data_IF_654579010791
#
_entry.id   IF_654579010791
#
_cell.length_a   1.000
_cell.length_b   1.000
_cell.length_c   1.000
_cell.angle_alpha   90.00
_cell.angle_beta   90.00
_cell.angle_gamma   90.00
#
_symmetry.space_group_name_H-M   'P 1'
#
loop_
_entity.id
_entity.type
_entity.pdbx_description
1 polymer ?
#
# COMPACT_ATOMS: atom_id res chain seq x y z
N UNK A 1 -55.84 -58.69 -24.41
CA UNK A 1 -57.26 -58.78 -23.89
C UNK A 1 -57.16 -58.67 -22.06
N UNK A 2 -57.38 -57.37 -21.50
CA UNK A 2 -58.59 -56.99 -20.83
C UNK A 2 -57.76 -57.68 -19.17
N UNK A 3 -57.41 -57.15 -18.50
CA UNK A 3 -58.64 -56.04 -17.15
C UNK A 3 -57.70 -55.76 -16.40
N UNK A 4 -57.62 -54.32 -15.79
CA UNK A 4 -58.47 -53.24 -15.71
C UNK A 4 -58.87 -53.28 -14.18
N UNK A 5 -58.52 -51.49 -13.38
CA UNK A 5 -58.95 -50.88 -12.32
C UNK A 5 -58.61 -51.15 -11.02
N UNK A 6 -57.54 -50.02 -10.84
CA UNK A 6 -58.34 -48.63 -10.31
C UNK A 6 -59.02 -48.67 -8.87
N UNK A 7 -58.13 -47.71 -8.16
CA UNK A 7 -58.58 -46.79 -7.03
C UNK A 7 -57.66 -45.99 -6.34
N UNK A 8 -58.21 -44.91 -6.59
CA UNK A 8 -57.94 -43.53 -6.26
C UNK A 8 -58.78 -43.57 -4.61
N UNK A 9 -57.41 -42.79 -3.72
CA UNK A 9 -57.17 -41.70 -2.89
C UNK A 9 -57.09 -40.29 -2.23
N UNK A 10 -57.48 -39.65 -3.16
CA UNK A 10 -56.96 -37.89 -2.48
C UNK A 10 -57.71 -37.98 -1.38
N UNK A 11 -56.69 -37.23 -0.21
CA UNK A 11 -57.27 -36.37 1.19
C UNK A 11 -55.63 -35.69 1.23
N UNK A 12 -56.44 -34.54 1.60
CA UNK A 12 -55.81 -32.47 1.27
C UNK A 12 -55.70 -32.22 2.61
N UNK A 13 -54.98 -31.27 2.64
CA UNK A 13 -54.68 -30.29 3.67
C UNK A 13 -53.48 -30.76 5.00
N UNK A 14 -52.78 -29.71 4.58
CA UNK A 14 -52.44 -27.93 5.68
C UNK A 14 -50.91 -27.88 5.53
N UNK A 15 -51.11 -26.11 5.13
CA UNK A 15 -49.50 -25.18 5.61
C UNK A 15 -50.74 -24.66 7.36
N UNK A 16 -49.95 -23.65 7.75
CA UNK A 16 -48.68 -23.25 7.71
C UNK A 16 -47.55 -23.57 8.93
N UNK A 17 -46.19 -22.54 8.74
CA UNK A 17 -46.09 -21.13 8.95
C UNK A 17 -44.94 -21.17 8.96
N UNK A 18 -44.17 -19.53 8.55
CA UNK A 18 -43.33 -18.28 8.89
C UNK A 18 -41.84 -19.25 9.41
N UNK A 19 -40.66 -18.94 8.95
CA UNK A 19 -39.94 -18.45 9.96
C UNK A 19 -38.81 -17.03 8.65
N UNK A 20 -39.17 -15.88 8.43
CA UNK A 20 -38.19 -14.75 9.40
C UNK A 20 -37.03 -15.12 9.21
N UNK A 21 -37.02 -13.73 7.67
CA UNK A 21 -36.60 -12.50 8.14
C UNK A 21 -34.56 -12.51 8.29
N UNK A 22 -34.04 -12.48 7.43
CA UNK A 22 -32.59 -12.12 7.50
C UNK A 22 -32.10 -11.68 5.92
N UNK A 23 -32.67 -10.56 5.49
CA UNK A 23 -31.77 -10.08 4.66
C UNK A 23 -30.88 -8.59 5.15
N UNK A 24 -29.80 -9.09 4.52
CA UNK A 24 -28.48 -8.51 5.65
C UNK A 24 -28.50 -6.76 4.94
N UNK A 25 -28.65 -6.23 5.82
CA UNK A 25 -28.31 -4.51 5.34
C UNK A 25 -27.07 -4.43 4.63
N UNK A 26 -27.30 -4.41 3.52
CA UNK A 26 -25.90 -3.41 2.80
C UNK A 26 -25.36 -2.46 4.12
N UNK A 27 -24.78 -2.84 5.41
CA UNK A 27 -23.56 -2.31 5.65
C UNK A 27 -22.73 -0.80 4.53
N UNK A 28 -23.48 -0.13 4.04
CA UNK A 28 -22.97 0.96 3.51
C UNK A 28 -21.81 1.42 4.97
N UNK A 29 -20.56 0.59 5.42
CA UNK A 29 -19.90 1.40 5.91
C UNK A 29 -19.16 2.95 5.07
N UNK A 30 -20.23 4.43 5.37
CA UNK A 30 -19.35 5.34 4.90
C UNK A 30 -17.94 5.44 5.50
N UNK A 31 -16.87 6.06 4.55
CA UNK A 31 -15.46 5.72 4.90
C UNK A 31 -15.53 6.82 6.67
N UNK A 32 -15.25 6.39 7.64
CA UNK A 32 -14.85 7.57 9.11
C UNK A 32 -14.59 8.21 8.36
N UNK A 33 -14.46 9.89 8.82
CA UNK A 33 -14.19 10.56 8.82
C UNK A 33 -12.76 11.00 9.78
N UNK A 34 -12.11 10.01 10.27
CA UNK A 34 -11.37 9.82 11.17
C UNK A 34 -9.79 9.46 10.68
N UNK A 35 -9.56 9.28 8.72
CA UNK A 35 -8.36 8.87 8.40
C UNK A 35 -7.75 9.67 7.68
N UNK A 36 -8.10 11.16 7.87
CA UNK A 36 -7.18 12.49 7.01
C UNK A 36 -6.32 13.05 8.04
N UNK A 37 -5.16 13.68 7.52
CA UNK A 37 -4.01 14.13 8.05
C UNK A 37 -4.34 15.27 7.30
N UNK A 38 -4.69 16.29 8.03
CA UNK A 38 -5.16 18.14 7.22
C UNK A 38 -4.18 18.78 7.22
N UNK A 39 -3.38 18.84 9.17
CA UNK A 39 -2.81 19.39 9.42
C UNK A 39 -1.36 19.03 9.76
N UNK A 40 -0.06 20.01 9.51
CA UNK A 40 1.31 19.89 10.19
C UNK A 40 1.07 18.85 11.00
N UNK A 41 0.47 19.47 12.36
CA UNK A 41 0.53 18.39 13.49
C UNK A 41 -0.25 16.90 13.30
N UNK A 42 -1.01 16.76 12.64
CA UNK A 42 -1.84 15.47 12.44
C UNK A 42 -0.70 14.62 11.44
N UNK A 43 0.39 15.17 10.34
CA UNK A 43 1.42 14.72 9.55
C UNK A 43 2.42 14.16 10.51
N UNK A 44 2.84 14.99 11.12
CA UNK A 44 3.63 14.76 12.53
C UNK A 44 2.99 13.70 13.70
N UNK A 45 1.86 13.98 13.80
CA UNK A 45 1.66 13.11 14.56
C UNK A 45 1.77 11.60 13.88
N UNK A 46 1.39 11.40 12.63
CA UNK A 46 1.55 10.03 11.98
C UNK A 46 2.27 9.91 11.64
N UNK A 47 4.00 10.58 11.32
CA UNK A 47 5.29 10.26 11.48
C UNK A 47 5.87 9.43 12.56
N UNK A 48 5.28 10.43 13.98
CA UNK A 48 5.58 9.39 15.12
C UNK A 48 5.08 8.28 15.26
N UNK A 49 3.91 7.81 15.15
CA UNK A 49 3.35 6.59 15.23
C UNK A 49 3.49 6.00 14.38
N UNK A 50 4.49 5.72 13.28
CA UNK A 50 4.86 5.15 12.20
C UNK A 50 6.45 4.71 12.67
N UNK A 51 6.92 6.05 13.03
CA UNK A 51 8.35 5.65 13.87
C UNK A 51 8.59 4.84 15.21
N UNK A 52 7.54 5.02 16.10
CA UNK A 52 7.79 4.31 17.14
C UNK A 52 7.46 2.64 17.08
N UNK A 53 7.06 2.07 16.04
CA UNK A 53 6.74 0.67 15.35
C UNK A 53 7.82 0.34 14.97
N UNK A 54 9.02 1.13 14.71
CA UNK A 54 9.89 0.59 13.69
C UNK A 54 10.93 0.63 15.13
N UNK A 55 11.50 -0.13 16.07
CA UNK A 55 12.59 0.06 17.30
C UNK A 55 13.43 0.70 16.26
N UNK A 56 14.78 1.27 16.46
CA UNK A 56 15.95 1.87 15.92
C UNK A 56 15.58 2.21 14.55
N UNK A 57 14.55 2.75 14.25
CA UNK A 57 14.68 3.92 12.74
C UNK A 57 15.43 4.96 13.09
N UNK A 58 16.20 4.89 12.09
CA UNK A 58 17.06 6.06 11.50
C UNK A 58 16.77 6.70 10.19
N UNK A 59 16.15 7.86 10.23
CA UNK A 59 15.84 8.68 8.73
C UNK A 59 16.97 8.33 7.62
N UNK A 60 16.83 7.81 6.67
CA UNK A 60 17.35 7.88 5.74
C UNK A 60 18.22 9.18 4.97
N UNK A 61 19.68 9.17 4.65
CA UNK A 61 19.86 10.46 3.71
C UNK A 61 19.23 10.40 2.36
N UNK A 62 19.10 9.34 1.20
CA UNK A 62 18.64 9.28 0.72
C UNK A 62 17.05 8.29 -0.04
N UNK A 63 16.42 8.13 -0.35
CA UNK A 63 15.39 7.09 -0.86
C UNK A 63 14.81 7.36 -2.19
N UNK A 64 14.26 6.21 -2.62
CA UNK A 64 12.95 6.52 -3.55
C UNK A 64 12.89 4.94 -3.76
N UNK A 65 11.58 4.87 -4.80
CA UNK A 65 10.99 3.78 -4.86
C UNK A 65 11.33 3.21 -6.82
N UNK A 66 11.47 2.24 -7.09
CA UNK A 66 11.36 1.95 -8.49
C UNK A 66 10.53 0.90 -8.86
N UNK A 67 10.04 0.90 -9.77
CA UNK A 67 9.93 -0.57 -10.94
C UNK A 67 10.54 -0.86 -11.48
N UNK A 68 10.15 -2.72 -11.02
CA UNK A 68 11.35 -3.28 -12.37
C UNK A 68 10.61 -4.04 -13.16
N UNK A 69 11.05 -3.83 -14.61
CA UNK A 69 10.05 -4.16 -15.24
C UNK A 69 11.55 -5.36 -16.03
N UNK A 70 10.98 -5.89 -17.50
CA UNK A 70 12.10 -5.91 -18.63
C UNK A 70 12.27 -5.04 -19.37
N UNK A 71 12.28 -3.84 -19.13
CA UNK A 71 12.89 -2.92 -19.96
C UNK A 71 13.76 -1.95 -19.02
N UNK A 72 13.83 -2.73 -17.89
CA UNK A 72 14.46 -1.88 -16.43
C UNK A 72 14.01 -1.50 -15.26
N UNK A 73 14.32 -0.27 -14.92
CA UNK A 73 14.28 0.33 -13.66
C UNK A 73 13.62 1.52 -14.23
N UNK A 74 12.68 1.44 -13.40
CA UNK A 74 11.74 2.78 -13.55
C UNK A 74 11.50 3.79 -12.26
N UNK A 75 12.34 4.71 -12.24
CA UNK A 75 12.31 5.72 -10.54
C UNK A 75 11.20 6.72 -10.33
N UNK A 76 10.52 6.51 -9.47
CA UNK A 76 9.36 7.11 -9.20
C UNK A 76 10.14 9.01 -8.33
N UNK A 77 9.26 9.29 -7.62
CA UNK A 77 10.19 10.27 -7.12
C UNK A 77 11.53 10.10 -6.36
N UNK A 78 12.64 10.57 -6.62
CA UNK A 78 13.88 10.63 -5.60
C UNK A 78 14.10 11.71 -4.38
N UNK A 79 14.10 10.69 -3.56
CA UNK A 79 13.99 12.04 -2.15
C UNK A 79 15.79 12.09 -2.14
N UNK A 80 16.13 13.60 -2.08
CA UNK A 80 17.85 13.45 -2.47
C UNK A 80 18.43 13.57 -0.91
N UNK A 81 19.66 13.99 -0.71
CA UNK A 81 20.03 14.21 0.01
C UNK A 81 20.02 15.80 0.39
N UNK A 82 19.36 15.98 1.58
CA UNK A 82 18.72 16.99 2.39
C UNK A 82 17.30 17.38 1.68
N UNK A 83 16.59 16.98 0.95
CA UNK A 83 15.31 16.99 0.77
C UNK A 83 14.44 15.86 1.06
N UNK A 84 14.71 14.94 2.39
CA UNK A 84 14.50 13.81 2.38
C UNK A 84 12.68 14.04 3.00
N UNK A 85 11.98 13.44 2.66
CA UNK A 85 10.24 13.76 2.92
C UNK A 85 9.96 12.72 4.41
N UNK A 86 10.31 13.01 5.65
CA UNK A 86 10.30 11.52 6.56
C UNK A 86 9.14 10.98 6.71
N UNK A 87 7.73 11.46 6.86
CA UNK A 87 6.64 10.73 7.27
C UNK A 87 6.85 9.64 5.65
N UNK A 88 6.66 9.98 4.37
CA UNK A 88 7.02 9.33 3.41
C UNK A 88 8.02 8.29 3.55
N UNK A 89 9.27 7.90 4.30
CA UNK A 89 10.36 7.06 4.31
C UNK A 89 9.86 6.47 5.57
N UNK A 90 9.20 6.62 6.89
CA UNK A 90 9.07 5.94 7.13
C UNK A 90 7.78 5.24 7.18
N UNK A 91 6.92 5.74 6.65
CA UNK A 91 6.12 4.74 5.67
C UNK A 91 6.45 3.76 5.04
N UNK A 92 6.96 4.14 3.97
CA UNK A 92 8.29 2.93 3.04
C UNK A 92 8.65 1.81 3.89
N UNK A 93 9.29 2.15 5.09
CA UNK A 93 10.28 1.66 5.69
C UNK A 93 9.52 0.54 6.72
N UNK A 94 8.35 0.93 7.09
CA UNK A 94 6.61 0.18 8.32
C UNK A 94 6.55 -0.86 6.48
N UNK A 95 6.86 -1.14 5.47
CA UNK A 95 6.56 -2.17 4.92
C UNK A 95 7.35 -3.05 4.30
N UNK A 96 8.45 -2.14 4.01
CA UNK A 96 9.84 -2.87 3.58
C UNK A 96 10.75 -3.88 4.48
N UNK A 97 10.52 -3.34 5.79
CA UNK A 97 12.01 -3.37 7.23
C UNK A 97 12.86 -2.57 7.21
N UNK A 98 13.40 -1.35 6.70
CA UNK A 98 13.94 -0.73 6.37
C UNK A 98 13.99 -0.40 7.92
N UNK A 99 15.19 -0.75 8.66
CA UNK A 99 15.57 0.16 10.21
C UNK A 99 16.61 1.59 9.74
N UNK A 100 17.82 1.35 9.90
CA UNK A 100 18.89 2.24 9.85
C UNK A 100 20.11 2.10 8.92
N UNK A 101 19.92 1.32 7.62
CA UNK A 101 21.01 0.78 6.83
C UNK A 101 21.16 0.77 5.31
N UNK A 102 22.11 1.45 4.50
CA UNK A 102 22.35 1.00 3.19
C UNK A 102 21.43 -0.08 3.08
N UNK A 103 20.28 -0.30 1.73
CA UNK A 103 20.09 -1.28 1.35
C UNK A 103 19.15 -0.86 0.07
N UNK A 104 18.60 -2.16 -0.66
CA UNK A 104 17.88 -2.26 -1.38
C UNK A 104 17.08 -3.51 -1.13
N UNK A 105 15.54 -3.18 -1.00
CA UNK A 105 14.68 -4.07 -0.29
C UNK A 105 13.76 -3.94 -1.11
N UNK A 106 13.37 -5.22 -1.77
CA UNK A 106 12.24 -5.78 -2.51
C UNK A 106 10.63 -5.83 -2.03
N UNK A 107 9.95 -5.28 -3.26
CA UNK A 107 8.43 -5.25 -2.79
C UNK A 107 7.73 -5.96 -3.89
N UNK A 108 6.72 -6.57 -3.36
CA UNK A 108 5.93 -7.41 -4.28
C UNK A 108 4.73 -5.95 -4.47
N UNK A 109 3.47 -6.16 -5.34
CA UNK A 109 2.53 -5.16 -5.77
C UNK A 109 1.73 -5.10 -4.79
N UNK A 110 1.56 -5.77 -3.70
CA UNK A 110 0.97 -5.76 -2.74
C UNK A 110 1.61 -4.79 -1.64
N UNK A 111 2.57 -5.34 -1.23
CA UNK A 111 3.57 -4.57 -0.39
C UNK A 111 3.73 -3.20 -0.41
N UNK A 112 3.81 -2.40 -2.17
CA UNK A 112 3.82 -1.46 -2.45
C UNK A 112 2.65 -0.45 -2.31
N UNK A 113 1.38 -1.27 -2.71
CA UNK A 113 0.16 -0.85 -2.28
C UNK A 113 -0.42 -0.42 -1.15
N UNK A 114 0.31 -1.43 0.27
CA UNK A 114 -0.16 -0.71 1.21
C UNK A 114 0.96 0.43 1.46
N UNK A 115 2.05 0.32 1.30
CA UNK A 115 2.61 1.66 1.30
C UNK A 115 1.73 3.24 1.15
N UNK A 116 1.01 2.79 -0.23
CA UNK A 116 0.25 3.78 -0.70
C UNK A 116 -1.27 4.39 0.23
N UNK A 117 -1.34 2.83 0.62
CA UNK A 117 -3.00 3.17 1.80
C UNK A 117 -2.35 3.58 2.68
N UNK A 118 -1.32 3.37 3.61
CA UNK A 118 -1.25 4.25 4.67
C UNK A 118 -0.42 5.21 4.65
N UNK A 119 -0.18 6.26 3.25
CA UNK A 119 0.09 7.39 3.05
C UNK A 119 -1.10 8.24 2.62
N UNK A 120 -1.80 7.55 2.02
CA UNK A 120 -3.03 8.15 1.26
C UNK A 120 -3.81 9.22 2.12
N UNK A 121 -4.06 9.43 3.19
CA UNK A 121 -4.20 9.94 4.78
C UNK A 121 -3.81 11.58 4.51
N UNK A 122 -2.17 11.97 4.44
CA UNK A 122 -1.79 12.71 3.68
C UNK A 122 -2.50 13.59 2.45
N UNK A 123 -2.57 12.94 1.90
CA UNK A 123 -3.42 13.67 0.44
C UNK A 123 -4.55 15.14 0.94
N UNK A 124 -5.26 14.72 2.21
CA UNK A 124 -5.71 15.97 2.80
C UNK A 124 -5.23 17.09 3.52
N UNK A 125 -4.13 16.56 3.03
CA UNK A 125 -3.16 18.34 3.67
C UNK A 125 -2.54 19.19 2.06
N UNK A 126 -3.75 19.26 1.66
CA UNK A 126 -3.67 20.20 0.34
C UNK A 126 -2.82 20.90 0.35
N UNK A 127 -2.23 21.71 1.24
CA UNK A 127 -1.20 23.22 1.36
C UNK A 127 0.50 22.12 1.05
N UNK A 128 0.33 21.07 1.18
CA UNK A 128 2.14 20.44 0.87
C UNK A 128 1.84 19.52 -0.49
N UNK A 129 2.66 19.82 -1.03
CA UNK A 129 2.89 18.36 -2.04
C UNK A 129 3.36 16.77 -1.43
N UNK A 130 2.33 16.03 -2.38
CA UNK A 130 2.75 14.91 -2.26
C UNK A 130 3.67 13.89 -2.83
N UNK A 131 4.74 14.30 -3.20
CA UNK A 131 5.41 13.84 -4.45
C UNK A 131 5.44 11.99 -4.41
N UNK A 132 5.89 11.99 -3.78
CA UNK A 132 6.12 10.58 -3.29
C UNK A 132 4.35 9.46 -3.48
N UNK A 133 3.31 9.62 -2.77
CA UNK A 133 2.56 9.31 -2.79
C UNK A 133 2.33 8.95 -4.38
N UNK A 134 1.86 10.08 -5.28
CA UNK A 134 1.77 10.35 -6.53
C UNK A 134 2.57 9.98 -7.17
N UNK A 135 3.46 9.71 -6.98
CA UNK A 135 4.84 8.52 -7.98
C UNK A 135 5.11 7.45 -7.41
N UNK A 136 4.28 6.63 -6.08
CA UNK A 136 3.98 4.98 -5.67
C UNK A 136 2.73 4.71 -6.48
N UNK A 137 1.56 5.77 -6.69
CA UNK A 137 0.39 5.22 -7.56
C UNK A 137 0.44 5.16 -9.11
N UNK A 138 1.68 6.06 -9.66
CA UNK A 138 2.09 6.21 -11.39
C UNK A 138 2.63 4.57 -11.06
N UNK A 139 3.80 4.45 -10.49
CA UNK A 139 4.68 3.12 -10.57
C UNK A 139 3.75 1.81 -10.28
N UNK A 140 2.95 1.74 -10.05
CA UNK A 140 1.45 0.93 -9.38
C UNK A 140 0.84 0.43 -11.03
N UNK A 141 0.14 1.90 -11.91
CA UNK A 141 -0.46 1.97 -12.22
C UNK A 141 0.12 1.72 -14.09
N UNK A 142 1.56 2.05 -14.03
CA UNK A 142 2.32 1.72 -14.99
C UNK A 142 2.63 0.48 -15.03
N UNK A 143 2.59 -0.61 -13.68
CA UNK A 143 3.02 -2.24 -13.87
C UNK A 143 2.26 -3.31 -14.57
N UNK A 144 3.04 -3.62 -15.27
CA UNK A 144 2.73 -5.31 -16.17
C UNK A 144 3.09 -6.28 -15.37
N UNK A 145 2.08 -7.58 -15.51
CA UNK A 145 1.86 -8.36 -14.67
C UNK A 145 3.18 -9.05 -15.12
N UNK A 146 3.45 -9.45 -13.32
CA UNK A 146 4.84 -9.47 -12.78
C UNK A 146 6.12 -8.62 -12.76
N UNK A 147 5.57 -7.39 -12.92
CA UNK A 147 6.23 -6.34 -12.36
C UNK A 147 6.97 -6.47 -11.07
N UNK A 148 7.91 -5.93 -10.42
CA UNK A 148 8.74 -6.30 -9.18
C UNK A 148 8.97 -4.41 -8.85
N UNK A 149 9.39 -4.46 -7.30
CA UNK A 149 9.37 -2.86 -6.93
C UNK A 149 11.05 -3.52 -6.00
N UNK A 150 11.64 -1.66 -6.37
CA UNK A 150 12.19 -1.92 -5.10
C UNK A 150 12.63 -0.53 -4.55
N UNK A 151 12.75 -1.13 -3.04
CA UNK A 151 12.56 0.54 -2.49
C UNK A 151 14.39 0.69 -2.01
N UNK A 152 14.88 1.54 -2.09
CA UNK A 152 16.11 1.96 -2.30
C UNK A 152 16.39 2.90 -0.94
N UNK A 153 17.45 2.55 -0.17
CA UNK A 153 17.61 3.54 1.24
C UNK A 153 18.99 3.36 1.23
N UNK A 154 19.52 4.87 1.46
CA UNK A 154 21.01 5.14 1.44
C UNK A 154 21.18 5.87 3.20
N UNK A 155 21.77 5.16 3.95
CA UNK A 155 21.36 5.30 5.28
C UNK A 155 22.83 6.41 5.82
N UNK A 156 23.83 6.35 4.91
CA UNK A 156 24.85 7.54 5.11
C UNK A 156 25.35 7.81 3.68
N UNK A 157 25.60 8.60 3.42
CA UNK A 157 26.42 9.12 2.17
C UNK A 157 27.51 8.54 1.57
N UNK A 158 28.41 8.43 2.29
CA UNK A 158 29.61 7.37 2.60
C UNK A 158 29.45 6.15 2.53
N UNK A 159 28.18 5.09 2.60
CA UNK A 159 28.19 4.29 2.91
C UNK A 159 29.14 3.33 1.35
N UNK A 160 29.46 2.73 1.51
CA UNK A 160 29.55 2.18 -0.26
C UNK A 160 28.14 1.67 -1.02
N UNK A 161 28.14 1.86 -2.27
CA UNK A 161 26.86 0.78 -2.75
C UNK A 161 27.02 -0.41 -2.37
N UNK A 162 25.64 -0.84 -2.18
CA UNK A 162 25.78 -2.26 -1.93
C UNK A 162 24.90 -3.08 -3.11
N UNK A 163 24.36 -2.79 -3.71
CA UNK A 163 24.73 -3.78 -5.45
C UNK A 163 24.93 -2.38 -6.74
N UNK A 164 24.65 -3.17 -7.54
CA UNK A 164 24.51 -2.33 -8.97
C UNK A 164 23.16 -1.48 -9.71
N UNK A 165 22.27 -2.14 -8.60
CA UNK A 165 21.09 -1.45 -8.10
C UNK A 165 21.31 0.02 -7.75
N UNK A 166 21.55 0.01 -6.69
CA UNK A 166 21.66 1.17 -5.34
C UNK A 166 23.18 1.79 -6.32
N UNK A 167 24.22 1.06 -6.76
CA UNK A 167 25.01 2.05 -7.60
C UNK A 167 24.15 3.23 -9.09
N UNK A 168 23.35 2.36 -9.53
CA UNK A 168 22.06 3.09 -10.42
C UNK A 168 21.90 4.21 -10.09
N UNK A 169 20.79 4.08 -8.85
CA UNK A 169 20.49 4.80 -7.45
C UNK A 169 21.43 6.19 -7.63
N UNK A 170 22.34 5.90 -6.82
CA UNK A 170 23.03 6.77 -6.34
C UNK A 170 23.62 7.61 -7.75
N UNK A 171 24.01 7.15 -8.84
CA UNK A 171 23.90 8.08 -9.84
C UNK A 171 23.10 9.22 -10.34
N UNK A 172 21.92 8.66 -9.81
CA UNK A 172 20.30 10.10 -10.38
C UNK A 172 20.29 10.68 -9.09
N UNK A 173 21.22 10.55 -7.95
CA UNK A 173 21.71 11.42 -6.65
C UNK A 173 22.14 12.71 -7.11
N UNK A 174 23.55 12.37 -7.82
CA UNK A 174 24.39 13.42 -8.20
C UNK A 174 24.46 13.84 -8.84
N UNK A 175 23.42 13.86 -9.88
CA UNK A 175 22.83 14.93 -11.03
C UNK A 175 23.90 14.79 -12.54
#
# INVERSE_FOLDING_TARGET
>A
MAHGRVASRRVRIRRPAHVARGRGRHDRRSPRMSDAWVTDDELRAARLRFTERIPGFVLPAAYAVARRDDAGLTFGHLNTYGEVRPLSAVVLASVCGYVATTGVFRLDRERLLEAVERLAPAEAATHLPHPNLWSWRDLLAGAEPGSTFLAFFVADAEDPPVDSDDARFRRLLAG
#
